data_IF_195967589544
#
_entry.id   IF_195967589544
#
_cell.length_a   1.000
_cell.length_b   1.000
_cell.length_c   1.000
_cell.angle_alpha   90.00
_cell.angle_beta   90.00
_cell.angle_gamma   90.00
#
_symmetry.space_group_name_H-M   'P 1'
#
loop_
_entity.id
_entity.type
_entity.pdbx_description
1 polymer ?
#
# COMPACT_ATOMS: atom_id res chain seq x y z
N UNK A 1 -41.53 7.57 49.52
CA UNK A 1 -42.16 7.72 47.96
C UNK A 1 -40.77 8.56 46.73
N UNK A 2 -41.31 9.92 47.10
CA UNK A 2 -40.42 10.63 46.20
C UNK A 2 -38.70 10.90 46.41
N UNK A 3 -38.33 10.52 47.05
CA UNK A 3 -36.81 10.05 46.99
C UNK A 3 -36.08 9.34 46.12
N UNK A 4 -36.89 7.71 46.00
CA UNK A 4 -37.17 7.22 45.23
C UNK A 4 -36.83 7.58 43.51
N UNK A 5 -38.03 8.12 43.49
CA UNK A 5 -38.27 8.62 41.46
C UNK A 5 -37.34 9.32 41.19
N UNK A 6 -37.05 10.35 42.67
CA UNK A 6 -35.48 11.34 42.26
C UNK A 6 -34.52 10.79 42.06
N UNK A 7 -34.11 9.60 42.39
CA UNK A 7 -32.84 8.79 41.83
C UNK A 7 -33.12 8.25 40.57
N UNK A 8 -34.43 7.68 40.74
CA UNK A 8 -34.99 7.12 39.04
C UNK A 8 -34.64 7.78 38.19
N UNK A 9 -35.16 9.30 37.88
CA UNK A 9 -35.26 10.37 36.93
C UNK A 9 -33.40 10.73 36.85
N UNK A 10 -32.89 10.81 38.22
CA UNK A 10 -31.18 11.23 37.85
C UNK A 10 -30.78 10.25 37.28
N UNK A 11 -30.81 8.91 37.55
CA UNK A 11 -30.04 8.23 36.78
C UNK A 11 -30.59 7.84 35.44
N UNK A 12 -31.62 7.44 34.48
CA UNK A 12 -32.15 7.59 33.55
C UNK A 12 -31.66 8.94 32.29
N UNK A 13 -31.41 10.34 33.21
CA UNK A 13 -30.86 10.90 32.59
C UNK A 13 -29.31 10.94 32.20
N UNK A 14 -28.43 10.85 33.54
CA UNK A 14 -27.23 10.37 33.37
C UNK A 14 -26.66 9.50 32.40
N UNK A 15 -27.81 8.07 32.55
CA UNK A 15 -27.37 7.27 31.78
C UNK A 15 -27.90 7.87 30.13
N UNK A 16 -28.62 8.38 29.73
CA UNK A 16 -28.73 9.00 28.60
C UNK A 16 -28.05 9.80 27.81
N UNK A 17 -27.33 10.57 28.87
CA UNK A 17 -26.20 11.83 28.15
C UNK A 17 -24.61 11.32 28.25
N UNK A 18 -24.48 9.92 28.98
CA UNK A 18 -23.08 8.76 29.05
C UNK A 18 -23.81 8.51 27.11
N UNK A 19 -24.26 7.95 27.18
CA UNK A 19 -24.79 7.18 25.88
C UNK A 19 -24.59 8.05 24.62
N UNK A 20 -25.34 9.64 24.31
CA UNK A 20 -25.09 10.29 23.75
C UNK A 20 -23.72 10.88 23.57
N UNK A 21 -22.92 11.07 24.89
CA UNK A 21 -21.68 11.91 24.57
C UNK A 21 -20.51 10.54 24.04
N UNK A 22 -20.89 9.11 24.34
CA UNK A 22 -20.49 7.91 24.06
C UNK A 22 -20.22 7.72 21.89
N UNK A 23 -21.80 7.95 21.56
CA UNK A 23 -22.39 8.26 20.89
C UNK A 23 -21.69 9.39 19.33
N UNK A 24 -21.40 10.72 20.07
CA UNK A 24 -20.17 11.67 19.67
C UNK A 24 -19.07 11.23 19.89
N UNK A 25 -18.15 11.12 20.54
CA UNK A 25 -17.22 10.32 20.51
C UNK A 25 -16.83 9.46 19.41
N UNK A 26 -17.51 8.63 19.33
CA UNK A 26 -17.39 7.53 18.32
C UNK A 26 -17.93 7.98 16.96
N UNK A 27 -18.92 8.89 17.00
CA UNK A 27 -19.03 9.40 15.47
C UNK A 27 -17.38 10.33 14.99
N UNK A 28 -16.99 11.09 15.74
CA UNK A 28 -16.45 11.93 15.58
C UNK A 28 -14.90 11.50 15.38
N UNK A 29 -14.88 10.11 15.90
CA UNK A 29 -13.40 9.21 15.22
C UNK A 29 -13.70 8.61 13.70
N UNK A 30 -14.77 8.49 13.59
CA UNK A 30 -15.00 7.55 12.56
C UNK A 30 -15.37 9.19 11.37
N UNK A 31 -16.13 10.36 12.01
CA UNK A 31 -16.19 11.45 11.31
C UNK A 31 -14.86 11.70 10.26
N UNK A 32 -13.47 12.14 11.27
CA UNK A 32 -12.05 12.62 10.98
C UNK A 32 -11.82 11.68 9.71
N UNK A 33 -11.99 10.51 10.17
CA UNK A 33 -11.10 8.91 9.16
C UNK A 33 -12.12 9.33 7.72
N UNK A 34 -13.42 9.09 7.71
CA UNK A 34 -14.10 9.58 6.49
C UNK A 34 -13.93 10.54 5.66
N UNK A 35 -13.62 11.96 6.09
CA UNK A 35 -13.31 13.52 5.89
C UNK A 35 -11.94 13.04 5.19
N UNK A 36 -11.11 12.19 6.04
CA UNK A 36 -9.75 12.80 5.54
C UNK A 36 -9.46 11.56 4.27
N UNK A 37 -10.20 10.43 4.08
CA UNK A 37 -10.22 9.52 2.78
C UNK A 37 -11.32 10.34 1.94
N UNK A 38 -12.06 11.14 2.29
CA UNK A 38 -13.02 11.94 1.11
C UNK A 38 -12.16 13.11 0.52
N UNK A 39 -11.24 13.77 1.43
CA UNK A 39 -10.57 15.28 0.49
C UNK A 39 -9.45 14.41 -0.37
N UNK A 40 -8.71 13.21 -0.23
CA UNK A 40 -8.02 13.19 -1.07
C UNK A 40 -8.37 12.27 -1.93
N UNK A 41 -9.79 11.51 -1.89
CA UNK A 41 -10.44 11.49 -3.30
C UNK A 41 -10.75 11.84 -3.93
N UNK A 42 -11.03 13.45 -3.46
CA UNK A 42 -11.58 14.50 -4.28
C UNK A 42 -10.62 15.31 -4.93
N UNK A 43 -9.25 15.57 -4.10
CA UNK A 43 -7.99 15.86 -4.54
C UNK A 43 -7.28 15.05 -5.72
N UNK A 44 -8.09 13.55 -5.90
CA UNK A 44 -7.35 12.67 -6.58
C UNK A 44 -7.88 13.23 -7.88
N UNK A 45 -9.42 14.00 -8.16
CA UNK A 45 -9.72 14.14 -9.54
C UNK A 45 -8.99 15.27 -10.26
N UNK A 46 -8.17 16.34 -9.78
CA UNK A 46 -7.18 17.07 -10.33
C UNK A 46 -6.80 15.99 -11.08
N UNK A 47 -6.28 16.67 -12.39
CA UNK A 47 -5.49 16.42 -13.59
C UNK A 47 -4.00 16.94 -13.28
N UNK A 48 -3.37 15.84 -13.40
CA UNK A 48 -1.69 16.12 -13.12
C UNK A 48 -1.25 15.79 -14.78
N UNK A 49 0.06 16.76 -14.85
CA UNK A 49 0.59 16.59 -16.37
C UNK A 49 1.19 15.19 -15.84
N UNK A 50 0.60 14.55 -17.78
CA UNK A 50 0.98 13.39 -17.65
C UNK A 50 2.35 12.55 -17.25
N UNK A 51 3.41 13.38 -17.29
CA UNK A 51 4.89 12.85 -17.90
C UNK A 51 6.26 14.24 -17.76
N UNK A 52 7.04 13.68 -17.05
CA UNK A 52 8.30 14.82 -16.86
C UNK A 52 8.95 15.31 -18.10
N UNK A 53 9.42 16.47 -18.04
CA UNK A 53 9.98 16.23 -19.26
C UNK A 53 11.11 15.34 -19.71
N UNK A 54 11.45 15.22 -20.80
CA UNK A 54 12.57 14.34 -21.54
C UNK A 54 13.76 14.27 -21.10
N UNK A 55 14.64 12.94 -20.42
CA UNK A 55 16.05 13.51 -19.85
C UNK A 55 17.22 13.68 -20.69
N UNK A 56 17.60 14.39 -20.59
CA UNK A 56 19.28 14.45 -21.79
C UNK A 56 20.41 13.51 -21.06
N UNK A 57 20.40 12.84 -19.49
CA UNK A 57 20.99 12.09 -19.32
C UNK A 57 20.07 10.50 -18.93
N UNK A 58 21.31 9.43 -19.18
CA UNK A 58 20.61 7.98 -19.06
C UNK A 58 21.13 7.67 -17.50
N UNK A 59 20.54 7.23 -16.89
CA UNK A 59 21.59 6.95 -15.27
C UNK A 59 21.01 5.06 -15.67
N UNK A 60 21.78 4.56 -15.14
CA UNK A 60 21.86 3.16 -14.74
C UNK A 60 21.12 2.32 -13.38
N UNK A 61 20.80 1.73 -13.69
CA UNK A 61 19.50 0.90 -13.16
C UNK A 61 20.09 -0.41 -12.84
N UNK A 62 19.90 -0.46 -11.16
CA UNK A 62 19.93 -2.17 -11.23
C UNK A 62 17.92 -2.78 -10.80
N UNK A 63 17.38 -3.44 -11.64
CA UNK A 63 16.50 -4.18 -11.40
C UNK A 63 16.31 -5.40 -10.78
N UNK A 64 16.12 -5.07 -9.10
CA UNK A 64 16.18 -5.99 -8.31
C UNK A 64 14.93 -7.00 -8.50
N UNK A 65 14.73 -7.95 -8.50
CA UNK A 65 13.78 -8.89 -8.39
C UNK A 65 13.57 -10.20 -7.45
N UNK A 66 12.83 -10.51 -6.53
CA UNK A 66 12.96 -11.05 -5.56
C UNK A 66 12.04 -12.43 -5.72
N UNK A 67 12.28 -13.40 -6.20
CA UNK A 67 11.88 -14.71 -6.91
C UNK A 67 11.86 -15.48 -5.88
N UNK A 68 11.23 -16.32 -5.07
CA UNK A 68 10.68 -17.51 -4.52
C UNK A 68 9.91 -18.45 -5.08
N UNK A 69 9.87 -19.36 -5.05
CA UNK A 69 8.96 -20.16 -5.92
C UNK A 69 8.38 -20.11 -7.13
N UNK A 70 8.59 -18.96 -8.04
CA UNK A 70 8.33 -18.67 -8.75
C UNK A 70 8.54 -18.84 -10.12
N UNK A 71 8.83 -20.41 -10.51
CA UNK A 71 9.22 -20.90 -11.84
C UNK A 71 8.54 -20.66 -12.85
N UNK A 72 6.89 -20.18 -12.98
CA UNK A 72 6.03 -20.17 -14.00
C UNK A 72 6.12 -18.66 -13.97
N UNK A 73 6.62 -17.83 -13.18
CA UNK A 73 5.93 -16.43 -13.59
C UNK A 73 7.16 -15.59 -13.92
N UNK A 74 8.65 -15.53 -13.13
CA UNK A 74 9.86 -15.30 -13.28
C UNK A 74 10.58 -14.79 -14.58
N UNK A 75 10.19 -15.67 -15.50
CA UNK A 75 10.95 -15.56 -16.82
C UNK A 75 10.05 -14.66 -18.05
N UNK A 76 8.66 -14.54 -17.60
CA UNK A 76 7.98 -13.24 -18.36
C UNK A 76 8.26 -12.05 -17.82
N UNK A 77 8.28 -11.69 -16.50
CA UNK A 77 9.06 -10.85 -15.61
C UNK A 77 9.88 -10.60 -15.94
N UNK A 78 11.35 -11.39 -16.74
CA UNK A 78 12.59 -10.78 -16.92
C UNK A 78 12.65 -10.50 -18.48
N UNK A 79 11.53 -11.17 -19.58
CA UNK A 79 11.19 -10.49 -20.56
C UNK A 79 10.70 -9.33 -20.86
N UNK A 80 10.14 -8.91 -20.10
CA UNK A 80 9.39 -7.54 -20.07
C UNK A 80 10.44 -6.39 -20.05
N UNK A 81 11.56 -6.49 -19.43
CA UNK A 81 12.39 -5.95 -19.06
C UNK A 81 13.25 -6.01 -20.43
N UNK A 82 14.01 -7.53 -20.93
CA UNK A 82 14.72 -7.51 -22.18
C UNK A 82 13.95 -6.57 -23.51
N UNK A 83 12.54 -6.08 -23.48
CA UNK A 83 11.67 -5.58 -24.25
C UNK A 83 12.10 -3.89 -23.83
N UNK A 84 12.43 -3.59 -23.00
CA UNK A 84 12.50 -2.29 -22.57
C UNK A 84 13.06 -1.10 -23.69
N UNK A 85 12.47 0.07 -24.01
CA UNK A 85 13.24 1.13 -25.11
C UNK A 85 14.22 1.84 -24.29
N UNK A 86 15.21 1.48 -23.81
CA UNK A 86 16.32 1.83 -23.06
C UNK A 86 17.38 1.19 -23.17
N UNK A 87 18.86 1.81 -23.44
CA UNK A 87 19.73 1.45 -23.47
C UNK A 87 20.13 0.40 -23.32
N UNK A 88 20.53 -1.28 -23.15
CA UNK A 88 20.70 -1.93 -22.82
C UNK A 88 21.73 -2.40 -21.61
N UNK A 89 22.96 -1.45 -22.16
CA UNK A 89 24.37 -1.37 -21.27
C UNK A 89 24.03 -0.32 -20.00
N UNK A 90 22.50 0.15 -20.22
CA UNK A 90 22.73 1.00 -18.60
C UNK A 90 21.48 0.36 -17.69
N UNK A 91 21.10 -1.09 -17.78
CA UNK A 91 20.38 -1.53 -16.86
C UNK A 91 20.78 -2.87 -17.00
N UNK A 92 20.77 -3.42 -15.54
CA UNK A 92 20.91 -4.52 -15.57
C UNK A 92 20.21 -5.39 -13.87
N UNK A 93 19.28 -6.82 -14.59
CA UNK A 93 18.51 -7.60 -13.91
C UNK A 93 19.63 -8.26 -13.11
N UNK A 94 18.87 -8.15 -11.92
CA UNK A 94 19.08 -9.14 -10.67
C UNK A 94 17.98 -9.59 -10.13
N UNK A 95 18.81 -10.97 -10.15
CA UNK A 95 17.50 -12.26 -9.44
C UNK A 95 17.53 -12.59 -8.48
N UNK A 96 17.70 -12.25 -7.07
CA UNK A 96 17.80 -13.44 -6.06
C UNK A 96 16.50 -14.73 -5.92
N UNK A 97 17.56 -15.76 -6.19
CA UNK A 97 16.87 -17.03 -6.84
C UNK A 97 16.34 -18.28 -5.38
N UNK A 98 15.35 -18.02 -4.51
CA UNK A 98 14.79 -18.77 -3.68
C UNK A 98 13.76 -20.08 -4.14
N UNK A 99 14.50 -21.38 -3.56
CA UNK A 99 13.87 -22.20 -3.76
C UNK A 99 12.94 -22.24 -5.50
N UNK A 100 13.90 -22.23 -6.30
CA UNK A 100 13.40 -22.56 -7.65
C UNK A 100 14.26 -23.23 -8.48
N UNK A 101 13.76 -23.78 -9.79
CA UNK A 101 14.43 -25.12 -10.27
C UNK A 101 15.95 -24.61 -10.92
N UNK A 102 16.91 -25.83 -11.33
CA UNK A 102 17.91 -25.41 -12.08
C UNK A 102 17.74 -24.87 -13.16
N UNK A 103 16.78 -25.48 -13.93
CA UNK A 103 16.26 -25.31 -15.44
C UNK A 103 15.95 -23.51 -15.40
N UNK A 104 15.28 -23.60 -14.55
CA UNK A 104 14.92 -21.95 -14.43
C UNK A 104 15.99 -20.78 -14.14
N UNK A 105 16.61 -21.35 -13.48
CA UNK A 105 17.87 -20.08 -13.21
C UNK A 105 19.08 -20.54 -14.30
N UNK A 106 19.08 -21.50 -15.07
CA UNK A 106 19.83 -21.75 -16.21
C UNK A 106 19.00 -21.15 -17.20
N UNK A 107 17.89 -21.15 -17.44
CA UNK A 107 17.27 -19.93 -18.47
C UNK A 107 17.45 -18.50 -18.35
N UNK A 108 17.51 -17.86 -17.06
CA UNK A 108 17.53 -16.83 -16.82
C UNK A 108 19.17 -16.28 -16.74
N UNK A 109 20.20 -17.26 -16.32
CA UNK A 109 21.19 -16.70 -16.80
C UNK A 109 21.03 -16.45 -18.27
N UNK A 110 20.74 -17.00 -19.53
CA UNK A 110 21.04 -17.42 -20.57
C UNK A 110 20.17 -16.09 -21.31
N UNK A 111 19.28 -15.17 -20.49
CA UNK A 111 18.82 -14.17 -20.78
C UNK A 111 19.11 -13.14 -20.14
N UNK A 112 20.90 -13.32 -19.74
CA UNK A 112 21.64 -12.42 -19.16
C UNK A 112 21.18 -11.29 -17.95
N UNK A 113 20.66 -12.26 -17.40
CA UNK A 113 20.05 -11.90 -15.64
C UNK A 113 21.46 -12.42 -15.13
N UNK A 114 21.60 -11.67 -13.62
CA UNK A 114 22.58 -12.32 -12.55
C UNK A 114 21.61 -12.56 -11.44
N UNK A 115 21.91 -14.09 -11.85
CA UNK A 115 21.22 -14.70 -10.60
C UNK A 115 21.93 -15.14 -9.36
N UNK A 116 21.40 -15.00 -8.29
CA UNK A 116 21.81 -15.02 -6.57
C UNK A 116 20.97 -16.19 -6.05
N UNK A 117 21.70 -17.40 -6.04
CA UNK A 117 20.93 -18.32 -5.47
C UNK A 117 21.12 -17.96 -3.64
N UNK A 118 19.52 -17.76 -3.35
CA UNK A 118 19.94 -17.76 -1.59
C UNK A 118 19.07 -19.41 -0.55
N UNK A 119 20.29 -19.97 -0.21
CA UNK A 119 19.32 -21.18 0.71
C UNK A 119 19.69 -20.88 2.25
N UNK A 120 18.82 -20.00 2.29
CA UNK A 120 18.53 -19.56 3.48
C UNK A 120 17.19 -20.38 3.98
N UNK A 121 17.43 -21.07 5.23
CA UNK A 121 16.19 -21.64 5.79
C UNK A 121 15.12 -20.63 5.85
N UNK A 122 15.52 -19.35 6.51
CA UNK A 122 14.38 -18.08 6.98
C UNK A 122 14.88 -17.08 5.53
N UNK A 123 13.72 -17.74 4.11
CA UNK A 123 14.36 -16.37 3.62
C UNK A 123 13.34 -15.04 3.95
N UNK A 124 13.19 -14.19 3.29
CA UNK A 124 12.43 -12.91 3.23
C UNK A 124 12.89 -12.10 2.03
N UNK A 125 11.75 -11.10 1.79
CA UNK A 125 12.09 -10.35 0.60
C UNK A 125 13.37 -9.30 0.98
N UNK A 126 13.31 -8.98 2.33
CA UNK A 126 14.31 -7.57 3.26
C UNK A 126 15.47 -8.56 2.91
N UNK A 127 15.68 -9.92 2.71
CA UNK A 127 17.07 -10.84 2.81
C UNK A 127 17.44 -10.81 1.55
N UNK A 128 16.45 -11.23 0.80
CA UNK A 128 16.79 -11.21 -0.53
C UNK A 128 17.55 -9.88 -1.17
N UNK A 129 17.04 -9.06 -1.12
CA UNK A 129 17.94 -7.55 -1.79
C UNK A 129 18.38 -7.05 -1.17
N UNK A 130 18.99 -7.49 0.19
CA UNK A 130 20.20 -7.49 1.45
C UNK A 130 21.32 -8.21 0.33
N UNK A 131 20.98 -9.44 0.24
CA UNK A 131 21.80 -10.35 -0.74
C UNK A 131 22.12 -9.66 -1.81
N UNK A 132 21.32 -9.03 -2.90
CA UNK A 132 21.18 -8.18 -4.15
C UNK A 132 22.44 -7.15 -4.07
N UNK A 133 22.28 -6.20 -3.11
CA UNK A 133 22.73 -5.52 -2.71
C UNK A 133 24.41 -5.60 -2.40
N UNK A 134 24.67 -6.83 -1.76
CA UNK A 134 25.82 -7.15 -0.87
C UNK A 134 26.89 -7.62 -2.50
N UNK A 135 25.68 -8.55 -3.30
CA UNK A 135 26.39 -9.27 -4.29
C UNK A 135 26.76 -7.89 -5.49
N UNK A 136 25.75 -6.74 -5.46
CA UNK A 136 26.37 -5.00 -6.07
C UNK A 136 27.79 -5.19 -5.53
N UNK A 137 27.83 -4.64 -4.07
CA UNK A 137 29.08 -4.58 -3.97
C UNK A 137 30.48 -5.24 -3.96
N UNK A 138 30.16 -6.21 -3.51
CA UNK A 138 31.33 -7.34 -3.77
C UNK A 138 31.80 -7.37 -5.29
N UNK A 139 31.05 -7.07 -6.51
CA UNK A 139 31.66 -7.24 -7.66
C UNK A 139 31.47 -5.73 -8.36
N UNK A 140 32.25 -4.72 -7.60
CA UNK A 140 32.35 -3.24 -7.84
C UNK A 140 31.32 -2.99 -9.13
N UNK A 141 29.79 -3.08 -8.79
CA UNK A 141 28.73 -2.35 -10.03
C UNK A 141 28.23 -1.46 -9.48
N UNK A 142 28.28 -0.22 -10.02
CA UNK A 142 27.79 1.08 -9.80
C UNK A 142 26.54 1.69 -10.83
N UNK A 143 25.45 1.63 -9.85
CA UNK A 143 24.13 1.81 -10.51
C UNK A 143 23.74 3.18 -9.83
N UNK A 144 22.96 3.82 -10.47
CA UNK A 144 22.28 5.45 -9.84
C UNK A 144 21.09 5.14 -9.26
N UNK A 145 20.39 4.13 -9.72
CA UNK A 145 18.92 3.79 -9.73
C UNK A 145 18.65 2.39 -9.30
N UNK A 146 17.87 2.01 -8.04
CA UNK A 146 17.49 0.66 -7.95
C UNK A 146 15.72 0.46 -8.34
N UNK A 147 15.21 -0.26 -8.67
CA UNK A 147 13.95 -0.96 -9.21
C UNK A 147 13.92 -1.95 -8.50
N UNK A 148 12.80 -1.80 -7.66
CA UNK A 148 12.25 -3.31 -7.07
C UNK A 148 11.22 -3.90 -7.26
N UNK A 149 11.00 -5.10 -8.40
CA UNK A 149 9.99 -6.15 -8.39
C UNK A 149 9.81 -7.07 -7.50
N UNK A 150 8.52 -7.66 -7.80
CA UNK A 150 7.97 -9.03 -7.56
C UNK A 150 8.16 -10.01 -8.76
N UNK A 151 8.39 -11.15 -8.69
CA UNK A 151 9.11 -12.20 -9.52
C UNK A 151 7.25 -12.28 -10.46
N UNK A 152 6.18 -11.55 -10.92
CA UNK A 152 5.37 -12.16 -11.17
C UNK A 152 4.62 -10.43 -11.82
N UNK A 153 5.77 -9.36 -11.61
CA UNK A 153 5.33 -8.10 -12.28
C UNK A 153 5.87 -8.09 -13.86
N UNK A 154 4.49 -7.55 -14.55
CA UNK A 154 5.07 -7.27 -15.96
C UNK A 154 5.41 -5.81 -15.93
N UNK A 155 5.89 -5.20 -16.92
CA UNK A 155 6.06 -3.20 -17.34
C UNK A 155 6.21 -3.10 -18.79
N UNK A 156 5.49 -2.08 -18.75
CA UNK A 156 5.75 -1.29 -20.08
C UNK A 156 6.90 -0.93 -20.74
N UNK A 157 6.91 -1.29 -22.15
CA UNK A 157 8.10 -0.99 -22.90
C UNK A 157 9.02 0.47 -22.71
N UNK A 158 8.39 1.48 -22.31
CA UNK A 158 8.57 2.53 -21.83
C UNK A 158 8.92 2.91 -19.90
N UNK A 159 9.10 1.98 -19.44
CA UNK A 159 8.73 1.80 -17.94
C UNK A 159 10.35 2.65 -17.55
N UNK A 160 10.84 2.15 -17.99
CA UNK A 160 12.75 2.42 -17.38
C UNK A 160 12.74 4.17 -17.98
N UNK A 161 12.18 4.54 -19.51
CA UNK A 161 12.53 5.55 -20.11
C UNK A 161 11.85 6.88 -18.94
N UNK A 162 10.89 6.66 -18.60
CA UNK A 162 9.60 7.67 -17.55
C UNK A 162 10.65 7.38 -16.52
N UNK A 163 11.00 6.63 -15.55
CA UNK A 163 11.31 6.28 -14.01
C UNK A 163 12.72 7.62 -14.62
N UNK A 164 13.51 7.32 -15.62
CA UNK A 164 14.96 8.06 -15.79
C UNK A 164 14.01 9.58 -15.95
N UNK A 165 13.64 10.27 -16.90
CA UNK A 165 12.54 11.48 -16.82
C UNK A 165 12.16 11.75 -14.91
N UNK A 166 11.55 10.94 -14.49
CA UNK A 166 11.33 11.39 -13.36
C UNK A 166 12.52 11.85 -12.19
N UNK A 167 13.66 10.97 -11.93
CA UNK A 167 14.86 11.11 -11.43
C UNK A 167 15.49 12.14 -12.22
N UNK A 168 15.54 12.62 -13.47
CA UNK A 168 16.38 13.52 -14.15
C UNK A 168 16.01 14.98 -13.71
N UNK A 169 14.42 14.99 -13.53
CA UNK A 169 13.71 15.79 -13.04
C UNK A 169 13.87 16.17 -11.62
N UNK A 170 14.85 15.76 -10.73
CA UNK A 170 15.39 15.65 -9.21
C UNK A 170 14.05 14.95 -7.88
N UNK A 171 13.72 13.57 -8.50
CA UNK A 171 13.49 12.68 -8.17
C UNK A 171 14.10 11.75 -7.27
N UNK A 172 14.40 11.39 -5.99
CA UNK A 172 14.98 10.77 -4.87
C UNK A 172 14.25 8.83 -5.14
N UNK A 173 13.11 9.60 -4.81
CA UNK A 173 11.99 8.12 -4.50
C UNK A 173 10.93 8.10 -5.29
N UNK A 174 10.43 7.23 -6.08
CA UNK A 174 9.31 7.06 -6.90
C UNK A 174 8.37 6.10 -6.63
N UNK A 175 6.83 5.54 -6.95
CA UNK A 175 6.40 4.45 -6.66
C UNK A 175 5.14 4.84 -7.85
N UNK A 176 5.58 3.82 -8.63
CA UNK A 176 4.78 3.50 -9.92
C UNK A 176 3.79 3.20 -10.12
N UNK A 177 2.76 2.82 -10.57
CA UNK A 177 0.52 2.93 -10.60
C UNK A 177 1.20 1.32 -10.68
N UNK A 178 0.54 0.89 -9.89
CA UNK A 178 0.16 -1.14 -9.86
C UNK A 178 -0.99 -1.26 -10.56
N UNK A 179 -1.27 -2.21 -10.97
CA UNK A 179 -2.54 -2.73 -11.87
C UNK A 179 -2.62 -3.92 -11.88
N UNK A 180 -3.69 -4.57 -11.70
CA UNK A 180 -3.70 -5.95 -11.32
C UNK A 180 -4.37 -6.92 -12.43
N UNK A 181 -3.31 -7.77 -12.89
CA UNK A 181 -3.11 -8.37 -14.31
C UNK A 181 -4.91 -9.41 -14.00
N UNK A 182 -5.21 -9.97 -13.35
CA UNK A 182 -5.72 -10.91 -13.42
C UNK A 182 -7.28 -10.46 -12.21
N UNK A 183 -8.63 -10.33 -12.91
CA UNK A 183 -9.68 -10.21 -12.20
C UNK A 183 -11.13 -11.10 -12.43
N UNK A 184 -10.76 -12.10 -12.76
CA UNK A 184 -11.46 -13.51 -13.11
C UNK A 184 -12.35 -13.58 -11.72
N UNK A 185 -12.10 -14.03 -10.43
CA UNK A 185 -12.72 -14.19 -9.38
C UNK A 185 -13.04 -12.80 -8.95
N UNK A 186 -13.86 -13.21 -8.00
CA UNK A 186 -14.66 -11.85 -6.85
C UNK A 186 -13.39 -11.23 -5.90
N UNK A 187 -12.59 -12.28 -5.74
CA UNK A 187 -11.44 -11.57 -4.42
C UNK A 187 -10.52 -11.16 -5.09
N UNK A 188 -10.06 -11.38 -6.15
CA UNK A 188 -9.12 -10.95 -7.06
C UNK A 188 -9.54 -9.33 -7.64
N UNK A 189 -10.59 -9.57 -8.08
CA UNK A 189 -11.66 -8.31 -8.23
C UNK A 189 -11.68 -6.93 -7.20
N UNK A 190 -12.27 -7.47 -6.22
CA UNK A 190 -12.10 -6.76 -4.77
C UNK A 190 -10.69 -6.40 -4.56
N UNK A 191 -9.49 -7.19 -4.61
CA UNK A 191 -8.42 -6.91 -4.95
C UNK A 191 -7.89 -5.68 -5.13
N UNK A 192 -8.07 -5.85 -6.77
CA UNK A 192 -7.87 -4.95 -7.73
C UNK A 192 -8.20 -3.36 -7.63
N UNK A 193 -9.84 -3.61 -7.14
CA UNK A 193 -10.28 -1.96 -6.30
C UNK A 193 -9.52 -1.50 -5.48
N UNK A 194 -9.10 -2.71 -4.22
CA UNK A 194 -8.98 -1.87 -3.75
C UNK A 194 -7.38 -1.26 -3.60
N UNK A 195 -6.51 -2.19 -4.73
CA UNK A 195 -5.22 -1.32 -5.18
C UNK A 195 -5.70 0.27 -5.79
N UNK A 196 -6.45 -0.15 -6.91
CA UNK A 196 -7.30 1.50 -7.12
C UNK A 196 -7.41 2.53 -6.06
N UNK A 197 -8.36 1.98 -5.68
CA UNK A 197 -8.54 2.81 -4.31
C UNK A 197 -7.17 3.39 -3.66
N UNK A 198 -5.72 2.90 -3.73
CA UNK A 198 -5.12 3.18 -3.10
C UNK A 198 -3.67 3.96 -3.74
N UNK A 199 -3.99 3.99 -5.33
CA UNK A 199 -3.33 4.30 -6.30
C UNK A 199 -4.09 5.80 -6.09
N UNK A 200 -5.71 6.15 -6.16
CA UNK A 200 -6.17 7.06 -5.49
C UNK A 200 -6.40 7.86 -4.97
N UNK A 201 -5.97 7.55 -3.90
CA UNK A 201 -6.44 8.22 -2.51
C UNK A 201 -4.88 8.34 -2.05
N UNK A 202 -4.07 7.14 -1.36
CA UNK A 202 -3.53 7.38 -0.93
C UNK A 202 -1.92 7.44 -1.50
N UNK A 203 -2.00 7.56 -2.97
CA UNK A 203 -0.67 7.75 -4.07
C UNK A 203 -1.24 9.19 -4.67
N UNK A 204 -1.99 9.12 -5.65
CA UNK A 204 -2.29 10.16 -6.67
C UNK A 204 -2.87 11.78 -5.63
N UNK A 205 -3.85 11.37 -4.79
CA UNK A 205 -4.47 12.13 -4.17
C UNK A 205 -3.77 13.12 -2.91
N UNK A 206 -2.53 12.20 -2.38
CA UNK A 206 -2.10 12.89 -1.90
C UNK A 206 -0.86 13.24 -2.04
N UNK A 207 -0.05 13.33 -3.63
CA UNK A 207 0.70 14.00 -3.96
C UNK A 207 0.01 14.94 -4.52
N UNK A 208 -1.19 15.36 -4.99
CA UNK A 208 -1.88 16.28 -5.43
C UNK A 208 -1.57 17.58 -4.05
N UNK A 209 -1.45 17.29 -2.93
CA UNK A 209 -2.20 18.05 -1.59
C UNK A 209 -0.75 18.28 -0.96
N UNK A 210 0.56 17.72 -2.16
CA UNK A 210 1.90 17.89 -1.89
C UNK A 210 2.36 16.98 -0.64
N UNK A 211 1.90 16.16 -0.16
CA UNK A 211 2.04 14.99 0.57
C UNK A 211 2.68 13.96 -0.27
N UNK A 212 3.61 12.91 0.71
CA UNK A 212 4.39 12.05 -0.39
C UNK A 212 3.35 11.10 -0.40
N UNK A 213 3.34 10.05 -1.73
CA UNK A 213 2.68 9.08 -1.84
C UNK A 213 3.18 7.58 -1.04
N UNK A 214 1.79 6.75 -0.62
CA UNK A 214 2.37 5.60 -0.32
C UNK A 214 2.70 4.55 -1.27
N UNK A 215 3.97 3.87 -0.38
CA UNK A 215 4.73 3.03 -0.89
C UNK A 215 4.62 1.38 -0.89
N UNK A 216 4.42 0.71 -2.01
CA UNK A 216 4.59 -0.31 -1.99
C UNK A 216 5.73 -1.28 -2.09
N UNK A 217 6.09 -2.94 -1.89
CA UNK A 217 6.99 -3.65 -1.77
C UNK A 217 7.48 -3.42 -3.27
N UNK A 218 6.68 -2.96 -3.93
CA UNK A 218 6.86 -3.73 -5.39
C UNK A 218 6.61 -2.40 -6.44
N UNK A 219 7.27 -1.93 -7.73
CA UNK A 219 7.02 -0.59 -8.67
C UNK A 219 7.70 0.53 -7.75
N UNK A 220 8.39 0.18 -6.90
CA UNK A 220 8.80 1.03 -6.57
C UNK A 220 10.51 1.76 -7.07
N UNK A 221 11.22 2.80 -7.55
CA UNK A 221 11.94 2.87 -7.76
C UNK A 221 13.31 4.08 -6.79
N UNK A 222 14.38 4.09 -6.49
CA UNK A 222 15.57 4.97 -5.53
C UNK A 222 16.49 4.80 -6.05
N UNK A 223 17.24 6.08 -5.41
CA UNK A 223 18.38 6.27 -5.73
C UNK A 223 19.07 5.15 -5.03
N UNK A 224 20.50 4.86 -5.53
CA UNK A 224 20.76 3.77 -4.83
C UNK A 224 21.18 3.80 -3.76
N UNK A 225 22.22 4.73 -3.60
CA UNK A 225 23.05 5.13 -1.75
C UNK A 225 21.67 5.37 -1.11
N UNK A 226 20.94 5.87 -1.34
CA UNK A 226 19.27 5.92 -0.60
C UNK A 226 19.00 4.37 -0.11
N UNK A 227 18.88 3.53 -1.08
CA UNK A 227 18.21 2.19 -1.17
C UNK A 227 18.98 1.72 -0.72
N UNK A 228 20.44 1.68 -0.86
CA UNK A 228 21.59 1.00 0.26
C UNK A 228 21.48 1.23 1.86
N UNK A 229 21.39 2.31 2.10
CA UNK A 229 21.28 2.88 3.58
C UNK A 229 19.74 2.62 4.08
N UNK A 230 18.63 2.49 3.41
CA UNK A 230 17.54 2.35 3.67
C UNK A 230 17.62 0.32 4.05
N UNK A 231 18.04 -0.29 2.96
CA UNK A 231 17.69 -2.00 2.97
C UNK A 231 18.95 -2.33 4.13
N UNK A 232 19.74 -1.72 4.17
CA UNK A 232 20.76 -1.60 5.59
C UNK A 232 20.59 -2.00 6.97
N UNK A 233 18.98 -1.26 6.81
CA UNK A 233 18.63 -0.64 8.35
C UNK A 233 17.29 -1.86 8.59
N UNK A 234 17.18 -2.34 7.47
CA UNK A 234 15.45 -2.69 7.34
C UNK A 234 15.40 -4.31 7.74
N UNK A 235 14.54 -4.21 8.72
CA UNK A 235 14.18 -5.53 9.36
C UNK A 235 13.38 -6.71 8.59
N UNK A 236 13.27 -8.12 8.86
CA UNK A 236 12.90 -8.89 7.89
C UNK A 236 11.23 -8.91 7.98
N UNK A 237 10.57 -8.31 8.50
CA UNK A 237 9.10 -7.96 8.19
C UNK A 237 8.58 -6.30 7.37
N UNK A 238 8.07 -6.25 6.32
CA UNK A 238 7.29 -5.16 5.92
C UNK A 238 8.42 -3.95 5.39
N UNK A 239 8.91 -4.48 4.31
CA UNK A 239 9.82 -3.48 3.81
C UNK A 239 9.27 -2.02 3.62
N UNK A 240 7.89 -1.92 2.70
CA UNK A 240 7.39 -0.88 2.52
C UNK A 240 7.36 0.21 3.41
N UNK A 241 6.59 -0.19 4.15
CA UNK A 241 6.46 0.64 5.83
C UNK A 241 7.89 1.33 6.10
N UNK A 242 8.29 0.41 6.69
CA UNK A 242 9.60 0.68 7.17
C UNK A 242 10.85 1.79 6.54
N UNK A 243 10.60 1.89 4.99
CA UNK A 243 10.96 2.82 3.72
C UNK A 243 10.04 4.34 3.58
N UNK A 244 8.85 3.77 4.10
CA UNK A 244 8.31 5.27 4.00
C UNK A 244 8.47 6.22 5.48
N UNK A 245 8.82 5.06 6.56
CA UNK A 245 8.94 5.78 7.59
C UNK A 245 10.74 6.51 7.67
N UNK A 246 11.25 5.70 7.14
CA UNK A 246 12.71 6.43 7.12
C UNK A 246 13.12 7.65 6.09
N UNK A 247 12.46 7.60 5.20
CA UNK A 247 11.98 8.04 4.29
C UNK A 247 11.67 9.60 4.73
N UNK A 248 10.22 9.63 5.27
CA UNK A 248 9.25 10.51 5.62
C UNK A 248 10.24 11.52 6.89
N UNK A 249 10.76 10.73 7.57
CA UNK A 249 11.15 11.36 8.78
C UNK A 249 12.44 11.97 8.02
N UNK A 250 13.01 11.61 7.42
CA UNK A 250 14.44 12.71 6.68
C UNK A 250 14.00 13.55 5.83
N UNK A 251 12.39 13.74 5.76
CA UNK A 251 11.63 14.71 5.06
C UNK A 251 12.03 14.61 3.38
N UNK A 252 12.05 13.35 2.82
CA UNK A 252 12.39 12.81 1.81
C UNK A 252 11.00 12.31 0.86
N UNK A 253 10.85 13.12 -0.23
CA UNK A 253 9.07 13.21 -1.08
C UNK A 253 8.97 11.88 -1.68
N UNK A 254 8.63 11.31 -1.74
CA UNK A 254 8.34 9.95 -2.32
C UNK A 254 7.22 10.15 -3.59
N UNK A 255 7.48 9.96 -4.99
CA UNK A 255 6.86 11.26 -5.69
C UNK A 255 5.78 9.53 -6.42
N UNK A 256 4.48 10.26 -6.86
CA UNK A 256 3.52 9.27 -7.63
C UNK A 256 3.88 9.13 -8.67
N UNK A 257 3.90 8.06 -9.78
CA UNK A 257 4.00 8.30 -11.66
C UNK A 257 2.76 7.22 -11.72
N UNK A 258 1.59 7.90 -12.38
CA UNK A 258 0.63 7.75 -12.55
C UNK A 258 0.11 6.81 -13.53
N UNK A 259 1.41 7.66 -14.67
CA UNK A 259 1.18 6.45 -16.02
C UNK A 259 2.31 6.05 -16.54
N UNK A 260 3.15 5.25 -15.32
CA UNK A 260 4.14 4.21 -15.10
C UNK A 260 3.27 2.86 -14.34
N UNK A 261 3.19 2.05 -15.53
CA UNK A 261 2.33 1.11 -14.65
C UNK A 261 3.29 -0.34 -14.42
N UNK A 262 2.75 -1.23 -13.27
CA UNK A 262 3.34 -2.02 -13.13
C UNK A 262 2.21 -3.18 -13.17
N UNK A 263 2.44 -4.10 -13.73
CA UNK A 263 0.99 -4.93 -14.09
C UNK A 263 1.53 -6.27 -12.80
N UNK A 264 0.50 -6.33 -11.92
CA UNK A 264 0.93 -7.55 -10.90
C UNK A 264 -0.43 -8.80 -10.54
N UNK A 265 -0.01 -9.79 -10.29
CA UNK A 265 -0.87 -10.87 -9.97
C UNK A 265 -1.28 -10.89 -9.17
N UNK A 266 -2.49 -10.63 -8.64
CA UNK A 266 -3.59 -10.75 -7.43
C UNK A 266 -3.75 -12.02 -6.84
N UNK A 267 -3.71 -12.32 -5.48
CA UNK A 267 -3.91 -13.82 -5.04
C UNK A 267 -4.86 -14.39 -4.84
N UNK A 268 -5.18 -15.91 -5.62
CA UNK A 268 -6.19 -16.69 -5.56
C UNK A 268 -6.80 -16.93 -4.79
N UNK A 269 -7.75 -16.64 -4.71
CA UNK A 269 -8.28 -17.46 -3.05
C UNK A 269 -8.75 -16.87 -1.74
N UNK A 270 -9.60 -17.56 -0.87
CA UNK A 270 -9.84 -16.73 0.49
C UNK A 270 -8.60 -16.64 1.37
N UNK A 271 -7.89 -17.71 1.47
CA UNK A 271 -6.77 -18.22 2.29
C UNK A 271 -5.56 -17.37 1.73
N UNK A 272 -5.23 -17.52 0.83
CA UNK A 272 -3.99 -16.43 0.30
C UNK A 272 -4.24 -15.20 1.03
N UNK A 273 -5.24 -15.03 0.64
CA UNK A 273 -6.17 -12.98 1.00
C UNK A 273 -6.06 -12.81 2.33
N UNK A 274 -6.87 -13.59 2.85
CA UNK A 274 -6.76 -13.72 4.02
C UNK A 274 -5.03 -13.51 5.06
N UNK A 275 -4.29 -14.49 4.84
CA UNK A 275 -2.86 -13.91 5.39
C UNK A 275 -2.27 -12.81 4.90
N UNK A 276 -2.41 -12.65 3.27
CA UNK A 276 -1.72 -11.35 3.06
C UNK A 276 -1.92 -10.06 4.01
N UNK A 277 -3.69 -9.92 3.80
CA UNK A 277 -4.21 -8.92 5.16
C UNK A 277 -3.79 -9.27 6.47
N UNK A 278 -3.50 -9.96 7.04
CA UNK A 278 -3.61 -10.07 8.31
C UNK A 278 -1.93 -9.67 8.55
N UNK A 279 -1.18 -10.09 7.35
CA UNK A 279 0.36 -9.75 7.46
C UNK A 279 0.22 -8.24 7.53
N UNK A 280 -0.37 -7.53 6.05
CA UNK A 280 -0.26 -6.16 6.32
C UNK A 280 -0.83 -4.93 7.59
N UNK A 281 -1.92 -5.99 8.16
CA UNK A 281 -2.14 -4.97 9.46
C UNK A 281 -1.25 -5.35 10.55
N UNK A 282 -1.12 -6.23 10.73
CA UNK A 282 0.39 -6.55 11.80
C UNK A 282 1.42 -5.53 11.32
N UNK A 283 1.93 -5.28 9.93
CA UNK A 283 3.03 -4.26 10.13
C UNK A 283 2.43 -3.01 9.89
N UNK A 284 0.97 -2.64 10.27
CA UNK A 284 0.66 -1.01 10.30
C UNK A 284 0.68 -0.79 11.58
N UNK A 285 0.33 -1.77 12.18
CA UNK A 285 0.24 -1.21 13.66
C UNK A 285 1.47 -1.39 14.38
N UNK A 286 3.15 -2.28 13.83
CA UNK A 286 4.07 -2.55 14.46
C UNK A 286 5.01 -1.28 14.38
N UNK A 287 4.67 -0.67 12.56
CA UNK A 287 5.28 0.78 11.98
C UNK A 287 4.56 1.72 12.89
N UNK A 288 3.40 1.99 13.03
CA UNK A 288 2.63 3.10 13.85
C UNK A 288 3.19 2.84 15.43
N UNK A 289 3.03 1.58 15.83
CA UNK A 289 3.59 2.02 17.34
C UNK A 289 5.10 2.53 17.59
N UNK A 290 5.99 2.06 16.41
CA UNK A 290 6.97 2.37 16.38
C UNK A 290 8.02 3.58 16.12
N UNK A 291 6.84 4.05 15.35
CA UNK A 291 7.01 5.76 14.82
C UNK A 291 5.69 6.49 15.47
N UNK A 292 5.07 6.34 16.78
CA UNK A 292 4.60 7.40 17.13
C UNK A 292 4.96 8.10 18.54
N UNK A 293 6.32 7.50 18.47
CA UNK A 293 7.66 8.58 19.49
C UNK A 293 8.06 9.76 19.02
N UNK A 294 7.97 9.67 18.02
CA UNK A 294 9.09 10.81 16.71
C UNK A 294 8.07 11.64 16.63
N UNK A 295 6.53 11.49 16.93
CA UNK A 295 5.29 12.49 16.06
C UNK A 295 5.20 13.90 16.63
N UNK A 296 5.72 13.87 18.00
CA UNK A 296 5.62 15.22 18.88
C UNK A 296 7.14 16.10 18.36
N UNK A 297 7.98 15.12 17.84
CA UNK A 297 9.79 16.11 17.42
C UNK A 297 8.70 16.35 15.67
N UNK A 298 8.04 15.49 15.08
CA UNK A 298 7.64 15.67 13.78
C UNK A 298 7.09 16.73 13.72
N UNK A 299 5.98 16.93 14.28
CA UNK A 299 5.04 18.40 14.90
C UNK A 299 5.68 19.63 14.87
N UNK A 300 6.44 19.54 15.63
CA UNK A 300 7.37 20.80 16.29
C UNK A 300 8.75 21.12 15.00
N UNK A 301 8.80 20.06 14.19
CA UNK A 301 9.56 20.43 12.92
C UNK A 301 8.81 20.66 11.66
N UNK A 302 7.33 21.10 11.67
CA UNK A 302 6.82 21.01 10.77
C UNK A 302 7.08 19.90 9.83
N UNK A 303 7.08 18.67 10.03
CA UNK A 303 7.50 17.20 8.79
C UNK A 303 5.49 16.94 8.91
N UNK A 304 4.95 17.61 8.58
CA UNK A 304 3.29 16.94 8.12
C UNK A 304 3.45 15.62 7.44
N UNK A 305 4.03 15.36 6.75
CA UNK A 305 4.43 13.96 5.75
C UNK A 305 4.38 13.18 6.95
N UNK A 306 5.18 13.35 7.81
CA UNK A 306 5.58 11.90 8.50
C UNK A 306 3.99 12.39 9.44
N UNK A 307 3.58 13.47 9.60
CA UNK A 307 2.14 13.31 10.30
C UNK A 307 1.19 12.70 10.04
N UNK A 308 0.94 13.15 8.79
CA UNK A 308 0.22 12.33 7.67
C UNK A 308 0.12 11.16 7.73
N UNK A 309 1.25 10.05 7.38
CA UNK A 309 1.69 8.60 7.45
C UNK A 309 1.45 8.30 8.74
N UNK A 310 1.58 8.41 9.50
CA UNK A 310 1.08 8.03 11.56
C UNK A 310 -0.76 8.47 11.47
N UNK A 311 -1.14 9.31 10.74
CA UNK A 311 -2.45 9.12 11.22
C UNK A 311 -3.34 8.59 10.07
N UNK A 312 -2.64 7.95 8.88
CA UNK A 312 -3.01 6.88 7.59
C UNK A 312 -2.95 4.97 8.67
N UNK A 313 -1.92 5.21 9.20
CA UNK A 313 -2.11 3.98 9.93
C UNK A 313 -2.32 3.66 11.08
N UNK A 314 -3.23 4.90 12.05
CA UNK A 314 -3.75 5.06 12.85
C UNK A 314 -5.56 4.26 12.38
N UNK A 315 -5.77 4.66 11.04
CA UNK A 315 -7.05 4.56 10.48
C UNK A 315 -7.06 3.10 10.07
N UNK A 316 -8.46 2.68 10.62
CA UNK A 316 -8.67 0.98 10.54
C UNK A 316 -8.74 1.13 9.27
N UNK A 317 -8.12 -0.46 8.38
CA UNK A 317 -8.68 -0.88 7.73
C UNK A 317 -10.22 -0.69 7.19
N UNK A 318 -10.17 -0.02 5.33
CA UNK A 318 -11.36 0.23 4.64
C UNK A 318 -12.39 -0.10 4.92
N UNK A 319 -13.01 -1.76 4.85
CA UNK A 319 -13.75 -2.45 5.09
C UNK A 319 -14.37 -3.17 6.68
N UNK A 320 -13.41 -2.73 7.81
CA UNK A 320 -13.77 -2.33 9.08
C UNK A 320 -14.49 -0.91 9.48
N UNK A 321 -13.29 -0.03 8.42
CA UNK A 321 -14.56 1.68 8.80
C UNK A 321 -15.66 1.17 8.07
N UNK A 322 -16.04 0.44 6.94
CA UNK A 322 -17.04 0.92 6.20
C UNK A 322 -18.38 0.13 6.84
N UNK A 323 -17.67 -1.51 7.41
CA UNK A 323 -18.49 -2.20 8.04
C UNK A 323 -19.05 -1.88 9.23
N UNK A 324 -17.90 -1.18 9.85
CA UNK A 324 -18.84 -1.08 11.44
C UNK A 324 -19.25 0.65 11.32
N UNK A 325 -19.47 1.66 10.08
CA UNK A 325 -20.41 2.33 10.35
C UNK A 325 -21.86 2.27 9.82
N UNK A 326 -21.91 1.35 8.96
CA UNK A 326 -22.65 0.50 8.44
C UNK A 326 -23.87 -0.28 9.80
N UNK A 327 -23.23 -0.97 10.85
CA UNK A 327 -23.40 -1.24 11.83
C UNK A 327 -24.03 -0.48 12.62
N UNK A 328 -23.13 0.25 12.67
CA UNK A 328 -23.91 1.68 13.44
C UNK A 328 -24.85 2.16 13.02
N UNK A 329 -25.23 2.69 11.82
CA UNK A 329 -26.64 3.24 11.17
C UNK A 329 -27.28 2.41 11.28
N UNK A 330 -27.53 0.49 10.97
CA UNK A 330 -28.49 -0.21 11.28
C UNK A 330 -28.52 0.04 12.66
N UNK A 331 -28.09 -0.07 13.62
CA UNK A 331 -28.43 -0.17 15.55
C UNK A 331 -29.29 0.85 15.60
N UNK A 332 -28.54 1.86 15.23
CA UNK A 332 -29.32 3.60 15.61
C UNK A 332 -31.02 3.79 14.73
N UNK A 333 -31.01 3.07 13.49
CA UNK A 333 -31.82 3.37 12.56
C UNK A 333 -33.60 2.59 13.81
N UNK A 334 -32.76 1.86 14.77
CA UNK A 334 -33.57 0.94 15.54
C UNK A 334 -33.70 1.60 16.89
N UNK A 335 -32.41 1.93 16.98
CA UNK A 335 -32.74 2.31 18.96
C UNK A 335 -32.82 3.96 18.89
N UNK A 336 -32.57 4.76 18.26
CA UNK A 336 -32.68 6.03 17.86
C UNK A 336 -32.75 6.78 16.48
N UNK A 337 -33.68 6.86 16.02
CA UNK A 337 -33.63 7.24 14.27
C UNK A 337 -33.26 8.46 14.12
N UNK A 338 -33.37 9.33 14.95
CA UNK A 338 -32.61 10.62 14.84
C UNK A 338 -31.23 10.73 14.61
N UNK A 339 -30.51 10.36 15.12
CA UNK A 339 -29.00 9.59 15.73
C UNK A 339 -28.38 8.92 14.44
N UNK A 340 -29.06 8.12 13.83
CA UNK A 340 -29.42 6.94 12.83
C UNK A 340 -28.65 8.35 11.46
N UNK A 341 -29.57 9.46 11.52
CA UNK A 341 -29.35 10.55 10.53
C UNK A 341 -27.92 10.37 9.52
N UNK A 342 -27.38 10.73 10.75
CA UNK A 342 -25.77 11.21 10.23
C UNK A 342 -25.15 10.14 10.23
N UNK A 343 -25.21 9.05 10.58
CA UNK A 343 -24.58 7.76 10.91
C UNK A 343 -24.49 6.91 8.83
N UNK A 344 -25.74 7.66 8.64
CA UNK A 344 -26.57 7.02 7.22
C UNK A 344 -25.48 8.12 6.31
N UNK A 345 -25.75 9.71 6.56
CA UNK A 345 -25.00 10.52 6.09
C UNK A 345 -23.53 10.44 5.53
N UNK A 346 -22.72 9.79 7.03
CA UNK A 346 -21.39 9.75 7.13
C UNK A 346 -21.00 8.25 6.05
N UNK A 347 -21.95 7.34 5.65
CA UNK A 347 -21.57 6.35 4.95
C UNK A 347 -21.86 6.45 3.55
N UNK A 348 -22.96 7.74 3.29
CA UNK A 348 -23.24 7.97 2.18
C UNK A 348 -21.80 8.51 1.53
N UNK A 349 -21.29 9.71 2.51
CA UNK A 349 -19.94 10.49 2.28
C UNK A 349 -18.73 9.10 1.94
N UNK A 350 -18.60 8.25 2.57
CA UNK A 350 -17.84 7.63 2.48
C UNK A 350 -17.77 6.46 0.67
N UNK A 351 -19.26 6.25 0.59
CA UNK A 351 -19.68 5.48 -0.67
C UNK A 351 -19.18 6.18 -1.95
N UNK A 352 -19.33 7.43 -1.71
CA UNK A 352 -18.76 8.97 -2.72
C UNK A 352 -17.40 8.97 -2.41
N UNK A 353 -16.93 8.67 -1.46
CA UNK A 353 -15.58 9.20 -1.75
C UNK A 353 -14.93 7.85 -2.47
N UNK A 354 -15.25 6.69 -2.16
CA UNK A 354 -14.83 5.57 -2.79
C UNK A 354 -15.55 5.29 -4.00
N UNK A 355 -16.66 5.58 -4.27
CA UNK A 355 -16.81 5.75 -6.46
C UNK A 355 -16.24 6.69 -7.01
N UNK A 356 -15.78 7.91 -6.35
CA UNK A 356 -14.69 8.71 -6.83
C UNK A 356 -13.05 7.82 -7.05
N UNK A 357 -12.63 7.17 -6.34
CA UNK A 357 -11.74 6.39 -6.56
C UNK A 357 -11.53 5.41 -7.25
N UNK A 358 -12.26 4.49 -7.14
CA UNK A 358 -12.58 3.54 -8.05
C UNK A 358 -13.02 3.57 -9.73
N UNK A 359 -11.71 3.41 -10.72
CA UNK A 359 -11.87 3.72 -11.98
C UNK A 359 -12.98 3.45 -13.04
N UNK A 360 -13.82 3.42 -13.70
CA UNK A 360 -14.92 3.20 -14.31
C UNK A 360 -14.93 1.53 -15.04
N UNK A 361 -13.43 1.16 -15.23
CA UNK A 361 -13.05 0.33 -16.34
C UNK A 361 -13.21 -0.82 -15.21
N UNK A 362 -13.39 -0.69 -13.84
CA UNK A 362 -13.30 -1.55 -12.78
C UNK A 362 -15.20 -2.19 -12.24
N UNK A 363 -15.76 -1.06 -13.11
CA UNK A 363 -17.15 -1.03 -12.84
C UNK A 363 -18.12 -1.98 -13.36
N UNK A 364 -18.16 -3.52 -13.43
CA UNK A 364 -19.37 -3.93 -14.52
C UNK A 364 -19.71 -4.82 -13.73
N UNK A 365 -20.78 -5.85 -14.00
CA UNK A 365 -21.61 -6.63 -13.48
C UNK A 365 -21.13 -7.50 -12.53
N UNK A 366 -19.83 -8.29 -12.76
CA UNK A 366 -18.41 -9.06 -11.98
C UNK A 366 -18.77 -8.04 -10.59
N UNK A 367 -17.99 -6.85 -10.84
CA UNK A 367 -18.03 -5.91 -9.33
C UNK A 367 -19.53 -5.86 -8.76
N UNK A 368 -20.33 -5.56 -9.51
CA UNK A 368 -21.60 -5.79 -8.30
C UNK A 368 -22.01 -7.02 -7.94
N UNK A 369 -21.82 -8.10 -8.31
CA UNK A 369 -21.69 -9.62 -7.55
C UNK A 369 -20.64 -9.36 -6.64
N UNK A 370 -19.35 -9.04 -6.76
CA UNK A 370 -18.43 -8.92 -5.61
C UNK A 370 -18.83 -8.08 -4.65
N UNK A 371 -19.18 -7.17 -4.73
CA UNK A 371 -19.92 -6.23 -3.70
C UNK A 371 -20.77 -7.43 -2.57
N UNK A 372 -21.44 -8.33 -3.01
CA UNK A 372 -21.92 -8.69 -1.74
C UNK A 372 -21.52 -10.11 -1.19
N UNK A 373 -19.94 -10.21 -1.18
CA UNK A 373 -19.01 -11.04 -0.47
C UNK A 373 -18.64 -9.85 0.31
N UNK A 374 -18.48 -8.53 0.26
CA UNK A 374 -17.78 -7.53 1.24
C UNK A 374 -18.52 -8.05 3.40
N UNK A 375 -19.50 -8.63 3.39
CA UNK A 375 -19.67 -9.37 4.84
C UNK A 375 -19.64 -9.88 4.88
N UNK A 376 -18.80 -10.96 4.60
CA UNK A 376 -17.87 -11.96 4.49
C UNK A 376 -16.28 -11.76 5.07
N UNK A 377 -16.02 -10.77 3.61
CA UNK A 377 -14.65 -10.23 4.47
C UNK A 377 -14.27 -9.16 5.45
N UNK A 378 -15.30 -8.45 5.88
CA UNK A 378 -15.69 -7.96 7.15
C UNK A 378 -15.42 -8.56 8.36
N UNK A 379 -15.67 -9.95 8.31
CA UNK A 379 -15.89 -10.75 9.18
C UNK A 379 -14.42 -11.04 9.46
N UNK A 380 -13.95 -11.47 8.21
CA UNK A 380 -13.02 -12.22 8.16
C UNK A 380 -11.76 -11.38 8.58
N UNK A 381 -11.89 -10.04 8.23
CA UNK A 381 -11.15 -8.66 8.75
C UNK A 381 -10.94 -8.86 10.19
N UNK A 382 -11.77 -8.87 10.89
CA UNK A 382 -12.34 -8.47 12.66
C UNK A 382 -11.46 -9.81 12.90
N UNK A 383 -11.52 -11.26 12.68
CA UNK A 383 -10.88 -12.27 12.84
C UNK A 383 -9.38 -12.04 12.72
N UNK A 384 -8.98 -11.35 11.94
CA UNK A 384 -7.46 -10.85 11.71
C UNK A 384 -7.15 -10.16 12.57
N UNK A 385 -7.84 -9.30 13.35
CA UNK A 385 -7.56 -7.98 14.21
C UNK A 385 -7.55 -8.71 15.51
N UNK A 386 -8.64 -9.75 15.77
CA UNK A 386 -8.48 -10.59 17.01
C UNK A 386 -7.25 -10.98 17.16
N UNK A 387 -6.36 -11.58 15.83
CA UNK A 387 -5.44 -12.70 15.90
C UNK A 387 -3.91 -11.87 15.68
N UNK A 388 -4.08 -11.10 16.23
CA UNK A 388 -2.47 -9.93 15.62
C UNK A 388 -1.49 -9.91 16.51
N UNK A 389 -1.39 -10.68 17.48
CA UNK A 389 -0.16 -11.36 18.80
C UNK A 389 0.38 -12.40 17.90
N UNK A 390 -0.13 -13.24 17.23
CA UNK A 390 0.35 -14.24 16.76
C UNK A 390 1.65 -14.24 15.66
N UNK A 391 1.49 -13.53 14.87
CA UNK A 391 2.26 -13.27 13.45
C UNK A 391 3.34 -12.74 13.59
N UNK A 392 4.43 -13.20 14.63
CA UNK A 392 5.76 -12.69 14.81
C UNK A 392 6.75 -13.98 14.26
N UNK A 393 5.98 -15.06 13.16
CA UNK A 393 6.89 -15.79 12.62
C UNK A 393 6.95 -15.91 11.44
#
# INVERSE_FOLDING_TARGET
MDQFIYFGTNWANNSEQIYLLGDAILFLIFLLGVLYITIFAVSSLKKRKATYPTAKKKYRFAILISAYKADDTIINTVCSFLMQNYPRDKYDIIVTSDQMSEETNSNLIEKSAYVIKVNESNSSKTKALQTAVNYIKQNELMYDIVVVLDANNLVDIDFLEKINDAFYSGCSVVQTHRIAQNKDTSIELLDAVSEEINNSIFRKGHTQLGFSAALTGSGMAIEYDLFEDLISQAKYSDLDKQFEKSLLKQNIYIEYLEYVYVYDEKVKGKIGFYNQRRRWLASQFSNLFSGISHLLPAILKGNWDYCDKLFQWMMPPRIILFGFIFLFACIFTYANWILSIKWWGLLLLLCIAFSIAVPDYLVDKKFRKALLILPILFILMLFNFSRLKGSKK
#
